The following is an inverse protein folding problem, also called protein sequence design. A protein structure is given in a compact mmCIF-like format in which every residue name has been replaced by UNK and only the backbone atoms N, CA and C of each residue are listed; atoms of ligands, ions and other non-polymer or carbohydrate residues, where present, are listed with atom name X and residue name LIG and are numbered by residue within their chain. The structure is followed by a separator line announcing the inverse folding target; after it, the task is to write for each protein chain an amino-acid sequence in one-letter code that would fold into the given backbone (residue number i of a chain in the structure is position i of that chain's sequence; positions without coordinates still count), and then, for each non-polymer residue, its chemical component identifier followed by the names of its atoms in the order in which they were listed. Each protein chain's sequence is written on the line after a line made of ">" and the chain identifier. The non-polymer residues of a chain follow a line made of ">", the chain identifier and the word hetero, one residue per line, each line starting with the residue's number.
data_IF_183918135067
#
_entry.id   IF_183918135067
#
_cell.length_a   1.000
_cell.length_b   1.000
_cell.length_c   1.000
_cell.angle_alpha   90.00
_cell.angle_beta   90.00
_cell.angle_gamma   90.00
#
_symmetry.space_group_name_H-M   'P 1'
#
loop_
_entity.id
_entity.type
_entity.pdbx_description
1 polymer ?
#
# COMPACT_ATOMS: atom_id res chain seq x y z
N UNK A 1 43.16 44.51 11.47
CA UNK A 1 42.71 44.46 11.51
C UNK A 1 42.17 43.24 11.31
N UNK A 2 41.90 43.28 11.51
CA UNK A 2 41.72 42.82 10.98
C UNK A 2 40.91 41.95 11.06
N UNK A 3 40.33 42.24 11.42
CA UNK A 3 39.44 41.81 11.02
C UNK A 3 38.94 40.80 11.08
N UNK A 4 38.99 41.52 10.68
CA UNK A 4 38.43 41.28 10.56
C UNK A 4 38.21 40.04 10.14
N UNK A 5 38.29 39.88 10.28
CA UNK A 5 37.80 39.64 9.90
C UNK A 5 37.20 38.89 10.05
N UNK A 6 37.28 39.30 10.36
CA UNK A 6 36.13 38.28 10.00
C UNK A 6 35.77 37.49 10.12
N UNK A 7 35.80 38.03 9.96
CA UNK A 7 34.79 37.76 10.19
C UNK A 7 34.17 36.70 9.80
N UNK A 8 34.47 37.25 9.46
CA UNK A 8 34.04 36.61 9.60
C UNK A 8 33.31 35.71 9.29
N UNK A 9 33.46 35.68 9.63
CA UNK A 9 32.63 35.60 9.23
C UNK A 9 31.99 34.51 8.87
N UNK A 10 32.28 34.61 9.08
CA UNK A 10 31.20 34.06 9.36
C UNK A 10 30.85 33.32 8.63
N UNK A 11 30.89 33.73 8.99
CA UNK A 11 30.28 32.95 8.58
C UNK A 11 29.75 32.29 8.66
N UNK A 12 29.36 32.85 8.71
CA UNK A 12 29.27 32.01 8.56
C UNK A 12 28.41 31.41 8.37
N UNK A 13 28.54 31.83 8.28
CA UNK A 13 28.05 31.63 8.00
C UNK A 13 27.53 30.34 8.18
N UNK A 14 27.63 30.87 7.99
CA UNK A 14 26.94 30.40 7.76
C UNK A 14 26.49 29.51 7.73
N UNK A 15 26.67 29.76 8.24
CA UNK A 15 26.01 29.31 8.17
C UNK A 15 25.45 28.60 8.05
N UNK A 16 25.37 28.82 8.40
CA UNK A 16 24.71 28.38 8.06
C UNK A 16 24.12 27.70 7.96
N UNK A 17 24.50 27.54 7.69
CA UNK A 17 24.02 27.51 7.81
C UNK A 17 23.33 26.49 7.77
N UNK A 18 23.23 26.99 7.78
CA UNK A 18 22.66 26.16 7.69
C UNK A 18 22.35 25.59 7.38
N UNK A 19 22.10 25.55 7.97
CA UNK A 19 21.31 25.01 7.70
C UNK A 19 21.01 24.34 6.96
N UNK A 20 21.12 24.24 7.46
CA UNK A 20 20.31 23.99 7.10
C UNK A 20 20.02 23.35 7.89
N UNK A 21 20.01 23.30 7.74
CA UNK A 21 19.00 22.81 7.93
C UNK A 21 17.86 22.80 7.49
N UNK A 22 18.04 23.12 7.40
CA UNK A 22 17.53 22.01 7.31
C UNK A 22 16.88 21.35 6.59
N UNK A 23 17.62 21.15 6.81
CA UNK A 23 16.51 20.35 5.92
C UNK A 23 16.06 19.02 6.95
N UNK A 24 15.74 18.93 7.05
CA UNK A 24 15.25 18.10 7.56
C UNK A 24 13.90 17.88 7.68
N UNK A 25 13.52 18.70 7.29
CA UNK A 25 12.37 18.70 7.16
C UNK A 25 11.66 17.80 6.11
N UNK A 26 12.41 17.77 5.00
CA UNK A 26 11.94 17.53 3.81
C UNK A 26 11.62 15.86 4.01
N UNK A 27 11.58 15.17 4.69
CA UNK A 27 11.39 13.96 4.88
C UNK A 27 10.22 13.44 5.19
N UNK A 28 9.01 14.24 6.24
CA UNK A 28 8.06 14.23 6.02
C UNK A 28 6.99 14.22 5.64
N UNK A 29 7.26 14.86 4.03
CA UNK A 29 6.53 14.72 3.10
C UNK A 29 6.15 13.27 1.97
N UNK A 30 7.50 13.18 2.41
CA UNK A 30 7.50 11.82 1.68
C UNK A 30 6.48 10.79 2.74
N UNK A 31 6.15 10.84 3.82
CA UNK A 31 5.31 10.17 4.50
C UNK A 31 4.04 10.42 4.41
N UNK A 32 3.87 11.56 3.93
CA UNK A 32 2.56 11.80 3.77
C UNK A 32 1.80 10.93 2.49
N UNK A 33 2.79 11.56 1.25
CA UNK A 33 2.53 10.62 0.04
C UNK A 33 2.10 8.66 0.36
N UNK A 34 3.02 8.64 1.05
CA UNK A 34 3.11 6.65 1.23
C UNK A 34 1.87 6.35 1.25
N UNK A 35 1.14 6.96 2.07
CA UNK A 35 -0.30 6.70 2.49
C UNK A 35 -1.26 6.49 1.91
N UNK A 36 -0.88 7.12 0.69
CA UNK A 36 -2.16 7.32 -0.68
C UNK A 36 -1.24 6.04 -1.61
N UNK A 37 -0.61 5.54 -1.34
CA UNK A 37 0.15 5.24 -2.53
C UNK A 37 0.31 3.30 -2.48
N UNK A 38 -0.38 2.77 -1.05
CA UNK A 38 -0.37 1.37 -1.01
C UNK A 38 -0.74 0.42 -1.50
N UNK A 39 0.07 -0.54 -2.11
CA UNK A 39 -0.31 -1.39 -2.93
C UNK A 39 -0.53 -2.79 -2.43
N UNK A 40 -1.00 -4.11 -2.15
CA UNK A 40 -1.31 -5.60 -1.60
C UNK A 40 -1.45 -6.31 -2.87
N UNK A 41 -0.83 -7.77 -2.48
CA UNK A 41 -1.10 -8.33 -3.65
C UNK A 41 -1.63 -9.82 -2.87
N UNK A 42 -2.58 -10.34 -3.63
CA UNK A 42 -3.04 -11.67 -2.85
C UNK A 42 -2.83 -12.46 -4.16
N UNK A 43 -2.31 -13.56 -3.60
CA UNK A 43 -2.16 -14.91 -4.74
C UNK A 43 -3.40 -15.97 -4.61
N UNK A 44 -3.52 -16.52 -5.86
CA UNK A 44 -4.41 -17.43 -6.09
C UNK A 44 -3.62 -18.78 -6.68
N UNK A 45 -3.89 -19.60 -5.88
CA UNK A 45 -2.64 -20.90 -6.57
C UNK A 45 -3.58 -22.13 -5.35
N UNK A 46 -3.43 -23.39 -6.12
CA UNK A 46 -3.58 -23.93 -5.75
C UNK A 46 -4.90 -24.34 -4.38
N UNK A 47 -5.98 -23.64 -5.32
CA UNK A 47 -7.67 -23.95 -4.42
C UNK A 47 -7.20 -22.96 -3.52
N UNK A 48 -6.42 -21.53 -2.81
CA UNK A 48 -6.41 -20.77 -1.65
C UNK A 48 -5.70 -19.50 -2.24
N UNK A 49 -6.39 -18.74 -0.88
CA UNK A 49 -6.06 -17.24 -1.58
C UNK A 49 -4.59 -17.19 -0.34
N UNK A 50 -4.00 -16.35 -1.09
CA UNK A 50 -2.79 -16.82 -0.25
C UNK A 50 -1.97 -15.24 0.01
N UNK A 51 -1.54 -14.38 0.92
CA UNK A 51 -2.09 -14.73 2.26
C UNK A 51 -3.53 -14.68 2.41
N UNK A 52 -4.17 -15.63 2.96
CA UNK A 52 -5.69 -15.81 3.71
C UNK A 52 -6.02 -14.70 4.32
N UNK A 53 -5.43 -13.81 5.21
CA UNK A 53 -5.63 -12.58 5.75
C UNK A 53 -4.54 -11.39 5.71
N UNK A 54 -5.07 -10.66 4.88
CA UNK A 54 -3.82 -9.54 5.11
C UNK A 54 -4.56 -8.14 5.83
N UNK A 55 -3.72 -6.90 6.24
CA UNK A 55 -4.37 -6.56 7.11
C UNK A 55 -3.34 -4.88 6.46
N UNK A 56 -4.24 -4.21 5.49
CA UNK A 56 -3.80 -3.08 4.92
C UNK A 56 -4.50 -1.45 5.13
N UNK A 57 -3.78 -0.33 5.09
CA UNK A 57 -4.03 0.91 5.41
C UNK A 57 -5.09 1.40 4.52
N UNK A 58 -6.51 2.41 5.03
CA UNK A 58 -7.09 3.03 4.32
C UNK A 58 -6.48 3.38 3.00
N UNK A 59 -6.92 3.19 1.85
CA UNK A 59 -6.37 3.45 0.66
C UNK A 59 -5.90 2.99 -0.35
N UNK A 60 -5.64 1.37 0.50
CA UNK A 60 -4.96 0.40 -0.40
C UNK A 60 -5.39 -0.16 -0.90
N UNK A 61 -4.74 -0.10 -2.27
CA UNK A 61 -5.43 -0.73 -3.72
C UNK A 61 -4.99 -2.38 -3.53
N UNK A 62 -6.07 -3.40 -3.90
CA UNK A 62 -5.44 -4.57 -3.47
C UNK A 62 -5.60 -5.53 -4.96
N UNK A 63 -4.68 -6.20 -5.07
CA UNK A 63 -4.72 -6.69 -6.74
C UNK A 63 -4.46 -8.35 -6.23
N UNK A 64 -5.76 -8.79 -6.61
CA UNK A 64 -5.98 -10.70 -6.76
C UNK A 64 -5.04 -11.26 -7.77
N UNK A 65 -4.11 -12.24 -8.72
CA UNK A 65 -3.86 -12.78 -9.52
C UNK A 65 -4.31 -13.58 -9.20
N UNK A 66 -4.81 -14.61 -10.35
CA UNK A 66 -4.95 -15.90 -10.69
C UNK A 66 -3.75 -16.90 -10.80
N UNK A 67 -2.96 -17.27 -10.30
CA UNK A 67 -1.96 -18.08 -10.72
C UNK A 67 -2.21 -19.82 -10.92
N UNK A 68 -3.47 -20.15 -10.67
CA UNK A 68 -3.70 -21.40 -10.09
C UNK A 68 -4.40 -22.10 -12.19
N UNK A 69 -4.45 -22.91 -12.49
CA UNK A 69 -4.81 -23.42 -13.91
C UNK A 69 -5.80 -23.42 -13.90
N UNK A 70 -6.82 -23.40 -13.13
CA UNK A 70 -8.70 -23.42 -13.40
C UNK A 70 -8.73 -22.22 -12.88
N UNK A 71 -10.13 -21.56 -13.32
CA UNK A 71 -10.36 -20.41 -13.05
C UNK A 71 -11.07 -20.12 -11.53
N UNK A 72 -10.80 -19.23 -11.19
CA UNK A 72 -11.26 -18.62 -9.43
C UNK A 72 -12.41 -17.33 -10.00
N UNK A 73 -12.65 -17.18 -8.78
CA UNK A 73 -13.35 -15.33 -8.40
C UNK A 73 -13.04 -15.03 -7.20
N UNK A 74 -13.24 -13.58 -7.04
CA UNK A 74 -13.46 -13.02 -5.95
C UNK A 74 -14.67 -12.24 -5.11
N UNK A 75 -15.42 -12.62 -4.40
CA UNK A 75 -16.10 -12.67 -4.05
C UNK A 75 -16.51 -11.83 -2.26
N UNK A 76 -17.05 -10.46 -2.25
CA UNK A 76 -17.26 -10.08 -0.87
C UNK A 76 -18.62 -10.62 -0.64
N UNK A 77 -18.12 -11.31 1.30
CA UNK A 77 -19.21 -11.50 1.34
C UNK A 77 -20.12 -10.65 1.91
N UNK A 78 -20.30 -9.49 1.83
CA UNK A 78 -20.92 -8.33 2.03
C UNK A 78 -21.26 -8.07 0.93
N UNK A 79 -20.73 -8.32 -0.01
CA UNK A 79 -21.26 -7.64 -2.02
C UNK A 79 -20.64 -6.25 -1.76
N UNK A 80 -19.84 -6.20 -1.04
CA UNK A 80 -18.72 -4.34 -1.48
C UNK A 80 -17.80 -4.57 -2.48
N UNK A 81 -17.70 -6.07 -2.97
CA UNK A 81 -16.50 -6.12 -4.61
C UNK A 81 -16.91 -7.68 -5.36
N UNK A 82 -16.92 -8.02 -6.90
CA UNK A 82 -17.21 -8.83 -7.27
C UNK A 82 -16.06 -9.19 -8.50
N UNK A 83 -15.68 -10.18 -8.57
CA UNK A 83 -14.98 -10.33 -9.86
C UNK A 83 -15.47 -10.72 -10.93
N UNK A 84 -14.64 -10.48 -11.96
CA UNK A 84 -15.24 -11.46 -13.12
C UNK A 84 -14.94 -12.92 -12.46
N UNK A 85 -14.88 -13.72 -13.60
CA UNK A 85 -14.06 -15.24 -13.58
C UNK A 85 -12.76 -14.91 -13.93
N UNK A 86 -11.74 -14.92 -13.03
CA UNK A 86 -10.32 -15.04 -13.37
C UNK A 86 -9.92 -16.12 -14.23
N UNK A 87 -9.19 -15.98 -15.24
CA UNK A 87 -8.83 -17.41 -15.85
C UNK A 87 -6.83 -17.58 -15.18
N UNK A 88 -6.34 -17.74 -15.66
CA UNK A 88 -4.72 -18.25 -15.14
C UNK A 88 -3.78 -16.94 -15.55
N UNK A 89 -3.78 -16.02 -14.58
CA UNK A 89 -2.34 -14.72 -14.66
C UNK A 89 -3.65 -13.44 -15.20
N UNK A 90 -4.73 -13.96 -15.17
CA UNK A 90 -5.83 -12.46 -14.68
C UNK A 90 -5.49 -12.42 -13.44
N UNK A 91 -6.45 -10.73 -13.35
CA UNK A 91 -6.72 -10.04 -12.15
C UNK A 91 -7.82 -9.31 -12.05
N UNK A 92 -8.10 -8.99 -10.73
CA UNK A 92 -8.74 -8.38 -10.16
C UNK A 92 -8.46 -7.25 -8.99
N UNK A 93 -8.95 -5.93 -8.86
CA UNK A 93 -8.29 -4.90 -8.04
C UNK A 93 -9.43 -3.83 -7.31
N UNK A 94 -9.39 -4.00 -6.17
CA UNK A 94 -10.05 -3.04 -5.39
C UNK A 94 -9.35 -2.40 -4.67
N UNK A 95 -9.84 -0.92 -4.87
CA UNK A 95 -9.36 -0.19 -3.51
C UNK A 95 -10.32 0.33 -2.03
N UNK A 96 -9.51 0.28 -0.88
CA UNK A 96 -10.69 0.08 0.21
C UNK A 96 -10.00 1.22 0.74
N UNK A 97 -11.69 1.77 0.29
CA UNK A 97 -11.36 3.55 1.35
C UNK A 97 -12.08 3.35 2.78
N UNK A 98 -12.37 2.47 3.18
CA UNK A 98 -13.14 2.67 4.16
C UNK A 98 -12.41 1.09 5.97
N UNK A 99 -12.11 1.61 6.62
CA UNK A 99 -11.82 0.56 8.03
C UNK A 99 -12.85 -0.44 7.60
N UNK A 100 -12.84 -1.56 8.03
CA UNK A 100 -13.07 -2.43 8.69
C UNK A 100 -12.93 -3.93 8.00
N UNK A 101 -13.83 -5.12 8.31
CA UNK A 101 -13.17 -6.11 8.00
C UNK A 101 -14.11 -6.87 6.69
N UNK A 102 -13.56 -7.23 5.67
CA UNK A 102 -13.80 -7.64 4.10
C UNK A 102 -13.59 -8.96 4.13
N UNK A 103 -14.31 -10.28 4.77
CA UNK A 103 -14.23 -11.52 4.21
C UNK A 103 -14.72 -11.62 2.68
N UNK A 104 -14.39 -12.33 1.83
CA UNK A 104 -14.28 -12.77 0.64
C UNK A 104 -13.81 -14.34 0.05
N UNK A 105 -14.81 -14.49 -0.68
CA UNK A 105 -14.39 -15.96 -0.72
C UNK A 105 -14.68 -16.16 -2.78
N UNK A 106 -14.47 -17.50 -3.25
CA UNK A 106 -14.03 -17.62 -4.43
C UNK A 106 -15.79 -18.19 -4.27
N UNK A 107 -16.67 -18.24 -6.05
CA UNK A 107 -17.81 -18.70 -5.78
C UNK A 107 -17.85 -19.49 -6.33
N UNK A 108 -16.68 -20.52 -7.62
CA UNK A 108 -16.76 -21.14 -7.96
C UNK A 108 -16.55 -22.75 -7.12
N UNK A 109 -15.55 -22.09 -5.62
CA UNK A 109 -15.40 -22.84 -5.10
C UNK A 109 -15.10 -22.59 -3.63
N UNK A 110 -16.85 -22.55 -3.05
CA UNK A 110 -17.14 -21.65 -1.78
C UNK A 110 -16.37 -21.64 -0.32
N UNK A 111 -15.93 -22.85 -0.63
CA UNK A 111 -14.96 -23.28 0.39
C UNK A 111 -13.72 -22.68 1.01
N UNK A 112 -13.39 -22.27 -0.66
CA UNK A 112 -12.19 -21.14 -0.78
C UNK A 112 -12.36 -19.58 0.21
N UNK A 113 -11.86 -19.20 1.03
CA UNK A 113 -11.75 -18.28 1.76
C UNK A 113 -10.53 -17.25 1.85
N UNK A 114 -10.88 -16.00 2.08
CA UNK A 114 -10.16 -14.58 2.47
C UNK A 114 -10.34 -13.83 2.95
N UNK A 115 -9.64 -13.20 3.67
CA UNK A 115 -10.17 -11.87 4.48
C UNK A 115 -9.29 -10.81 4.26
N UNK A 116 -9.75 -9.34 4.45
CA UNK A 116 -8.85 -8.27 4.26
C UNK A 116 -9.61 -7.09 5.50
N UNK A 117 -8.70 -6.95 6.24
CA UNK A 117 -8.62 -5.92 6.86
C UNK A 117 -8.09 -4.70 6.86
N UNK A 118 -8.88 -3.60 6.89
CA UNK A 118 -8.36 -2.20 6.78
C UNK A 118 -8.65 -1.51 7.97
N UNK A 119 -7.62 -0.52 7.93
CA UNK A 119 -7.11 0.27 9.48
C UNK A 119 -6.37 1.37 9.33
#
# INVERSE_FOLDING_TARGET
>A
MRKTVFIAGVVVAGVIGLGGIAPKSKSFAASAQEKTASIAEVKIDNFSFGPVAITVPVGTTVTWTNRDDIPHTVVSTEKVFKSKVLDTDEKFTFTFTKAGEYPYFCSIHPKMTGKVVVQ
#
